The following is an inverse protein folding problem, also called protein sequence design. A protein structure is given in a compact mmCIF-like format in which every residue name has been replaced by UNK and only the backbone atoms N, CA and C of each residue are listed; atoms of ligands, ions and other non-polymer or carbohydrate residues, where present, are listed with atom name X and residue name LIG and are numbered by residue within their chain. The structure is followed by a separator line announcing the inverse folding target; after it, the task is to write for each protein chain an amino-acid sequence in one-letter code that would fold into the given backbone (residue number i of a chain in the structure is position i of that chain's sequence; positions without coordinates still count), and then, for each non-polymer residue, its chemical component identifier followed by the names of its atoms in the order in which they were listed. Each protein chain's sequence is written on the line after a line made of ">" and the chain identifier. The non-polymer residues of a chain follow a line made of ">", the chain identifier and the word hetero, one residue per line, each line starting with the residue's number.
data_IF_057013968243
#
_entry.id   IF_057013968243
#
_cell.length_a   1.000
_cell.length_b   1.000
_cell.length_c   1.000
_cell.angle_alpha   90.00
_cell.angle_beta   90.00
_cell.angle_gamma   90.00
#
_symmetry.space_group_name_H-M   'P 1'
#
loop_
_entity.id
_entity.type
_entity.pdbx_description
1 polymer ?
#
# COMPACT_ATOMS: atom_id res chain seq x y z
N UNK A 1 -9.93 -12.70 16.37
CA UNK A 1 -10.18 -11.09 16.65
C UNK A 1 -9.25 -10.85 17.47
N UNK A 2 -8.31 -11.21 17.99
CA UNK A 2 -6.80 -10.39 18.59
C UNK A 2 -5.93 -10.35 17.79
N UNK A 3 -5.73 -11.29 17.21
CA UNK A 3 -5.04 -10.62 15.88
C UNK A 3 -5.21 -9.77 15.03
N UNK A 4 -5.95 -9.47 14.47
CA UNK A 4 -6.90 -8.63 13.94
C UNK A 4 -6.37 -7.40 14.37
N UNK A 5 -6.65 -7.64 16.06
CA UNK A 5 -6.72 -6.02 16.83
C UNK A 5 -5.18 -5.30 16.82
N UNK A 6 -4.38 -6.68 16.65
CA UNK A 6 -2.85 -6.48 16.81
C UNK A 6 -2.31 -6.21 15.88
N UNK A 7 -2.38 -6.47 14.72
CA UNK A 7 -2.06 -6.07 13.77
C UNK A 7 -2.61 -4.34 13.46
N UNK A 8 -3.62 -3.86 13.77
CA UNK A 8 -4.75 -2.43 13.96
C UNK A 8 -3.49 -1.70 14.81
N UNK A 9 -3.17 -1.96 15.85
CA UNK A 9 -2.13 -1.36 16.69
C UNK A 9 -0.46 -1.42 16.00
N UNK A 10 -0.17 -2.52 14.99
CA UNK A 10 1.32 -2.36 14.79
C UNK A 10 1.14 -0.94 13.76
N UNK A 11 0.07 -1.16 12.76
CA UNK A 11 -0.54 0.08 11.84
C UNK A 11 -0.33 1.39 12.81
N UNK A 12 -1.34 1.77 13.47
CA UNK A 12 -1.48 3.05 14.63
C UNK A 12 0.36 3.26 14.96
N UNK A 13 1.35 2.15 15.49
CA UNK A 13 2.29 2.79 15.99
C UNK A 13 3.57 2.90 14.68
N UNK A 14 3.25 2.63 13.68
CA UNK A 14 3.55 2.64 12.21
C UNK A 14 3.40 4.45 11.47
N UNK A 15 2.35 4.43 11.88
CA UNK A 15 1.72 5.80 11.18
C UNK A 15 2.07 6.80 11.97
N UNK A 16 2.42 6.80 13.84
CA UNK A 16 2.72 7.77 14.36
C UNK A 16 4.52 7.99 14.04
N UNK A 17 5.08 6.79 13.45
CA UNK A 17 6.58 6.37 12.90
C UNK A 17 7.17 8.11 12.04
N UNK A 18 5.90 8.05 10.98
CA UNK A 18 5.49 8.48 9.74
C UNK A 18 6.78 10.29 9.59
N UNK A 19 6.46 10.67 10.92
CA UNK A 19 6.87 12.12 10.88
C UNK A 19 7.99 12.10 10.84
N UNK A 20 9.09 11.80 10.66
CA UNK A 20 10.41 11.75 10.81
C UNK A 20 11.31 11.21 9.33
N UNK A 21 10.14 10.43 8.24
CA UNK A 21 10.68 10.18 7.10
C UNK A 21 11.36 11.47 6.12
N UNK A 22 12.29 11.88 5.87
CA UNK A 22 12.42 12.06 4.22
C UNK A 22 11.92 11.73 3.05
N UNK A 23 11.99 13.17 2.14
CA UNK A 23 11.09 12.88 1.00
C UNK A 23 11.89 12.02 -0.04
N UNK A 24 11.76 10.86 -0.52
CA UNK A 24 12.42 10.42 -1.63
C UNK A 24 12.64 11.00 -2.67
N UNK A 25 13.91 11.09 -3.75
CA UNK A 25 13.92 11.43 -4.69
C UNK A 25 13.35 10.63 -5.47
N UNK A 26 12.48 11.58 -6.54
CA UNK A 26 11.93 10.90 -7.24
C UNK A 26 12.91 10.41 -8.83
N UNK A 27 14.08 10.08 -8.66
CA UNK A 27 15.04 9.11 -9.18
C UNK A 27 15.72 7.97 -8.55
N UNK A 28 14.52 8.00 -7.07
CA UNK A 28 14.84 6.65 -6.62
C UNK A 28 14.53 5.08 -7.37
N UNK A 29 15.37 4.12 -7.20
CA UNK A 29 14.94 2.80 -7.73
C UNK A 29 14.30 2.24 -6.01
N UNK A 30 13.66 1.68 -6.29
CA UNK A 30 13.01 0.27 -5.36
C UNK A 30 13.22 -0.92 -5.45
N UNK A 31 13.98 -1.74 -5.05
CA UNK A 31 14.26 -3.26 -5.01
C UNK A 31 13.61 -3.84 -3.98
N UNK A 32 12.50 -4.96 -4.21
CA UNK A 32 11.80 -5.79 -3.81
C UNK A 32 12.80 -7.08 -3.64
N UNK A 33 12.95 -6.91 -2.07
CA UNK A 33 13.50 -8.36 -1.25
C UNK A 33 12.62 -9.46 -1.48
N UNK A 34 12.75 -10.88 -1.53
CA UNK A 34 12.48 -12.16 -1.91
C UNK A 34 11.28 -12.52 -1.41
N UNK A 35 11.28 -11.67 -0.07
CA UNK A 35 9.90 -12.28 0.85
C UNK A 35 8.92 -11.71 0.92
N UNK A 36 9.29 -9.99 0.23
CA UNK A 36 8.28 -9.32 -0.19
C UNK A 36 7.31 -9.24 -1.74
N UNK A 37 8.44 -10.25 -2.51
CA UNK A 37 8.23 -10.90 -3.69
C UNK A 37 6.95 -11.96 -3.56
N UNK A 38 7.65 -13.26 -2.47
CA UNK A 38 6.92 -14.15 -2.35
C UNK A 38 5.35 -14.14 -1.85
N UNK A 39 5.21 -12.64 -0.82
CA UNK A 39 4.14 -12.18 -0.22
C UNK A 39 3.56 -11.38 -1.50
N UNK A 40 3.98 -10.61 -1.90
CA UNK A 40 2.54 -9.71 -2.63
C UNK A 40 2.60 -10.16 -4.37
N UNK A 41 3.54 -11.21 -4.54
CA UNK A 41 3.96 -11.51 -6.03
C UNK A 41 3.50 -10.35 -7.12
N UNK A 42 3.42 -10.51 -8.39
CA UNK A 42 3.08 -9.21 -9.78
C UNK A 42 2.39 -8.48 -9.67
N UNK A 43 1.13 -9.14 -8.98
CA UNK A 43 -0.29 -8.19 -9.24
C UNK A 43 -0.42 -7.30 -8.28
N UNK A 44 0.30 -7.26 -7.13
CA UNK A 44 0.07 -6.56 -6.03
C UNK A 44 1.31 -5.56 -5.84
N UNK A 45 2.52 -5.76 -6.81
CA UNK A 45 3.46 -5.05 -7.15
C UNK A 45 2.98 -3.85 -7.90
N UNK A 46 2.33 -4.65 -9.06
CA UNK A 46 1.88 -3.52 -10.31
C UNK A 46 0.51 -2.74 -9.88
N UNK A 47 0.04 -3.58 -9.10
CA UNK A 47 -1.15 -2.44 -8.12
C UNK A 47 -0.01 -1.49 -7.16
N UNK A 48 0.48 -1.39 -6.67
CA UNK A 48 1.45 -0.74 -5.80
C UNK A 48 2.06 0.69 -6.75
N UNK A 49 2.65 -0.16 -7.85
CA UNK A 49 3.85 0.73 -9.03
C UNK A 49 2.67 2.11 -9.33
N UNK A 50 1.38 1.46 -9.78
CA UNK A 50 -0.04 1.93 -10.32
C UNK A 50 0.04 3.34 -9.46
N UNK A 51 -0.67 2.93 -8.31
CA UNK A 51 -1.19 4.11 -7.54
C UNK A 51 0.29 5.21 -7.45
N UNK A 52 1.67 4.65 -7.01
CA UNK A 52 2.51 5.52 -6.85
C UNK A 52 2.75 6.30 -8.14
N UNK A 53 2.50 5.75 -9.30
CA UNK A 53 2.61 6.32 -10.81
C UNK A 53 1.46 7.72 -10.99
N UNK A 54 0.14 7.05 -10.47
CA UNK A 54 -0.85 8.53 -10.08
C UNK A 54 -0.56 9.04 -9.31
N UNK A 55 -0.08 9.21 -8.78
CA UNK A 55 0.44 10.08 -7.13
C UNK A 55 -0.63 10.18 -6.30
N UNK A 56 -0.91 9.07 -6.44
CA UNK A 56 -1.53 8.38 -5.25
C UNK A 56 -1.02 7.82 -4.00
N UNK A 57 -0.43 7.17 -3.79
CA UNK A 57 0.89 6.54 -3.17
C UNK A 57 1.82 7.11 -3.33
N UNK A 58 2.18 8.21 -2.05
CA UNK A 58 3.32 8.78 -2.10
C UNK A 58 4.59 6.98 -1.21
N UNK A 59 5.91 7.86 -1.64
CA UNK A 59 6.60 6.08 -1.31
C UNK A 59 6.60 6.23 0.04
N UNK A 60 6.72 6.91 1.04
CA UNK A 60 6.43 6.64 2.36
C UNK A 60 5.21 5.80 2.73
N UNK A 61 4.17 5.95 2.02
CA UNK A 61 2.64 5.41 2.04
C UNK A 61 3.06 3.76 1.43
N UNK A 62 4.01 3.77 0.71
CA UNK A 62 4.19 2.40 -0.73
C UNK A 62 5.05 1.88 0.74
N UNK A 63 6.05 2.31 1.32
CA UNK A 63 6.82 1.30 2.26
C UNK A 63 5.50 0.75 3.49
N UNK A 64 4.82 1.58 3.96
CA UNK A 64 3.89 1.26 5.06
C UNK A 64 3.02 0.31 4.94
N UNK A 65 2.59 0.66 3.49
CA UNK A 65 1.99 -0.92 3.13
C UNK A 65 2.61 -1.70 2.98
N UNK A 66 3.66 -2.25 2.49
CA UNK A 66 4.71 -3.51 2.05
C UNK A 66 4.73 -4.18 3.67
N UNK A 67 5.17 -3.26 4.56
CA UNK A 67 5.30 -3.63 6.31
C UNK A 67 3.94 -3.97 6.53
N UNK A 68 2.63 -3.36 6.60
CA UNK A 68 1.67 -3.86 6.85
C UNK A 68 1.40 -5.47 5.72
N UNK A 69 1.38 -5.24 4.96
CA UNK A 69 0.69 -6.73 4.03
C UNK A 69 1.85 -7.70 4.60
N UNK A 70 3.29 -7.40 5.10
CA UNK A 70 4.29 -8.68 5.16
C UNK A 70 3.77 -8.95 6.48
N UNK A 71 3.24 -8.48 7.62
CA UNK A 71 2.67 -8.17 8.81
C UNK A 71 1.19 -9.29 8.56
N UNK A 72 0.72 -9.02 7.79
CA UNK A 72 -0.51 -10.12 7.95
C UNK A 72 0.05 -11.71 7.27
N UNK A 73 1.29 -12.17 7.41
CA UNK A 73 1.73 -13.07 7.25
C UNK A 73 1.02 -14.08 6.02
N UNK A 74 0.61 -13.81 4.86
CA UNK A 74 0.24 -14.00 3.88
C UNK A 74 0.56 -14.37 2.90
N UNK A 75 1.04 -15.39 1.84
CA UNK A 75 1.95 -15.82 1.37
C UNK A 75 1.73 -16.69 0.01
N UNK A 76 0.86 -16.30 -1.04
CA UNK A 76 0.44 -14.86 -1.60
C UNK A 76 -0.57 -14.09 -0.83
N UNK A 77 -0.08 -12.59 -0.86
CA UNK A 77 -1.59 -12.27 -0.47
C UNK A 77 -2.11 -11.70 -1.45
N UNK A 78 -3.17 -11.88 -1.72
CA UNK A 78 -4.96 -11.26 -2.23
C UNK A 78 -4.42 -10.04 -2.62
N UNK A 79 -4.50 -9.74 -4.09
CA UNK A 79 -4.65 -8.43 -4.58
C UNK A 79 -6.12 -7.18 -3.44
N UNK A 80 -7.01 -8.32 -2.86
CA UNK A 80 -8.29 -7.70 -2.44
C UNK A 80 -8.02 -7.31 -1.09
N UNK A 81 -7.47 -7.82 -0.74
CA UNK A 81 -6.52 -7.89 0.67
C UNK A 81 -5.43 -6.74 0.98
N UNK A 82 -4.16 -6.33 -0.49
CA UNK A 82 -3.99 -5.35 -0.64
C UNK A 82 -4.64 -3.90 -0.63
N UNK A 83 -5.61 -4.12 -1.42
CA UNK A 83 -6.61 -2.80 -1.52
C UNK A 83 -6.80 -2.67 0.22
N UNK A 84 -7.54 -3.22 0.77
CA UNK A 84 -7.71 -3.21 1.95
C UNK A 84 -6.92 -2.72 2.72
N UNK A 85 -5.77 -3.48 3.00
CA UNK A 85 -4.74 -2.86 3.66
C UNK A 85 -4.55 -1.23 3.30
N UNK A 86 -4.58 -0.96 1.82
CA UNK A 86 -4.16 0.85 1.59
C UNK A 86 -5.18 1.86 1.47
N UNK A 87 -6.72 1.36 1.93
CA UNK A 87 -7.61 2.15 2.36
C UNK A 87 -7.54 2.11 3.72
N UNK A 88 -7.44 1.09 4.87
CA UNK A 88 -6.67 1.50 6.16
C UNK A 88 -5.52 2.38 6.37
N UNK A 89 -4.95 2.43 5.50
CA UNK A 89 -3.68 3.22 5.84
C UNK A 89 -4.31 4.42 5.48
N UNK A 90 -5.14 5.09 4.16
CA UNK A 90 -5.61 6.25 4.55
C UNK A 90 -6.32 6.79 5.30
N UNK A 91 -7.55 5.99 5.54
CA UNK A 91 -7.96 5.99 6.47
C UNK A 91 -7.58 6.49 8.09
N UNK A 92 -6.28 5.91 8.69
CA UNK A 92 -5.73 6.07 9.60
C UNK A 92 -5.24 7.30 9.58
N UNK A 93 -4.52 7.99 8.58
CA UNK A 93 -3.68 9.31 8.73
C UNK A 93 -4.62 10.60 8.55
N UNK A 94 -6.35 10.40 8.20
CA UNK A 94 -7.33 11.51 7.91
C UNK A 94 -6.80 11.98 6.98
N UNK A 95 -5.83 11.64 5.86
CA UNK A 95 -6.37 12.08 4.38
C UNK A 95 -7.44 11.14 3.91
N UNK A 96 -7.99 11.85 3.66
CA UNK A 96 -9.14 11.04 2.59
C UNK A 96 -8.75 11.74 0.75
N UNK A 97 -8.23 10.43 0.54
CA UNK A 97 -8.16 10.11 -0.99
C UNK A 97 -9.15 10.92 -1.58
N UNK A 98 -9.02 11.57 -2.63
CA UNK A 98 -10.01 12.58 -3.56
C UNK A 98 -10.72 11.09 -4.31
N UNK A 99 -12.12 11.40 -4.12
CA UNK A 99 -12.86 10.66 -4.89
C UNK A 99 -12.46 9.77 -6.52
N UNK A 100 -11.75 10.95 -7.13
CA UNK A 100 -11.16 10.43 -8.39
C UNK A 100 -10.14 9.06 -8.01
N UNK A 101 -9.26 9.67 -7.02
CA UNK A 101 -8.23 8.62 -6.94
C UNK A 101 -8.93 7.12 -5.95
N UNK A 102 -10.05 7.20 -5.93
CA UNK A 102 -10.72 6.46 -5.27
C UNK A 102 -11.51 5.65 -6.05
N UNK A 103 -12.16 6.11 -7.14
CA UNK A 103 -12.37 5.48 -8.41
C UNK A 103 -11.33 4.95 -9.50
N UNK A 104 -10.15 5.17 -9.31
CA UNK A 104 -8.74 4.51 -9.53
C UNK A 104 -8.28 3.43 -9.11
N UNK A 105 -7.94 3.41 -7.61
CA UNK A 105 -8.12 2.54 -6.81
C UNK A 105 -9.60 1.26 -6.80
N UNK A 106 -10.91 1.23 -7.21
CA UNK A 106 -11.15 0.55 -7.76
C UNK A 106 -11.52 -0.20 -8.95
N UNK A 107 -10.97 0.61 -10.28
CA UNK A 107 -10.82 -0.05 -11.62
C UNK A 107 -10.60 -1.56 -11.72
N UNK A 108 -10.99 -1.82 -11.79
CA UNK A 108 -10.57 -3.61 -12.78
C UNK A 108 -9.32 -3.63 -13.49
N UNK A 109 -8.30 -3.99 -13.55
CA UNK A 109 -7.45 -4.10 -14.47
C UNK A 109 -8.16 -4.38 -15.60
N UNK A 110 -9.16 -5.04 -16.26
CA UNK A 110 -9.93 -4.78 -17.21
C UNK A 110 -10.55 -3.94 -17.88
N UNK A 111 -10.89 -3.20 -17.09
CA UNK A 111 -11.36 -1.72 -17.42
C UNK A 111 -10.94 -0.33 -17.57
N UNK A 112 -9.25 -0.53 -17.35
CA UNK A 112 -8.34 0.38 -17.73
C UNK A 112 -7.46 1.32 -18.74
N UNK A 113 -8.92 1.63 -19.03
CA UNK A 113 -8.83 2.56 -20.43
C UNK A 113 -6.84 3.40 -20.47
N UNK A 114 -6.40 2.96 -21.19
CA UNK A 114 -4.84 3.86 -20.98
C UNK A 114 -5.24 5.35 -22.29
N UNK A 115 -5.46 6.39 -20.67
CA UNK A 115 -5.36 7.34 -21.91
C UNK A 115 -4.26 8.35 -21.37
#
# INVERSE_FOLDING_TARGET
>A
IHEAIDWLRGLDSAVGGLKTQHEQSAHAIRLYAQQELDCLGLEAIGYLNFLESAGVLKPHLRELTIERALATGMQPLPLEHLKTIVLLIFWRLDEEPDALILDELFVEAEDRVVH
#
